data_IF_832999305382
#
_entry.id   IF_832999305382
#
_cell.length_a   1.000
_cell.length_b   1.000
_cell.length_c   1.000
_cell.angle_alpha   90.00
_cell.angle_beta   90.00
_cell.angle_gamma   90.00
#
_symmetry.space_group_name_H-M   'P 1'
#
loop_
_entity.id
_entity.type
_entity.pdbx_description
1 polymer ?
#
# COMPACT_ATOMS: atom_id res chain seq x y z
N UNK A 1 28.71 6.42 7.22
CA UNK A 1 28.95 8.02 7.04
C UNK A 1 30.15 7.39 5.62
N UNK A 2 29.81 7.80 4.29
CA UNK A 2 28.99 9.25 3.53
C UNK A 2 28.20 8.89 2.31
N UNK A 3 26.95 9.22 2.42
CA UNK A 3 26.23 9.64 1.32
C UNK A 3 25.71 10.70 1.56
N UNK A 4 26.44 11.77 1.28
CA UNK A 4 26.73 13.04 1.29
C UNK A 4 25.16 13.74 0.31
N UNK A 5 24.30 14.09 0.65
CA UNK A 5 23.53 14.75 -0.08
C UNK A 5 23.65 15.82 -0.73
N UNK A 6 23.75 16.19 -1.69
CA UNK A 6 23.71 16.92 -2.50
C UNK A 6 22.26 17.42 -3.11
N UNK A 7 21.92 18.25 -2.08
CA UNK A 7 20.83 19.55 -2.53
C UNK A 7 21.88 20.41 -2.40
N UNK A 8 21.74 21.71 -3.05
CA UNK A 8 20.75 22.74 -3.91
C UNK A 8 21.28 23.49 -4.52
N UNK A 9 21.12 23.49 -5.67
CA UNK A 9 20.90 24.26 -7.56
C UNK A 9 20.33 22.96 -8.61
N UNK A 10 19.32 22.09 -7.71
CA UNK A 10 18.28 21.54 -9.04
C UNK A 10 17.60 21.60 -10.04
N UNK A 11 17.31 22.39 -9.86
CA UNK A 11 15.91 23.26 -10.98
C UNK A 11 16.27 23.61 -12.05
N UNK A 12 17.29 24.12 -12.27
CA UNK A 12 17.88 25.18 -13.10
C UNK A 12 19.02 24.36 -13.81
N UNK A 13 19.93 23.38 -13.48
CA UNK A 13 20.33 22.38 -13.55
C UNK A 13 19.70 21.11 -14.55
N UNK A 14 18.53 21.06 -13.79
CA UNK A 14 17.41 19.40 -14.34
C UNK A 14 17.39 20.62 -15.66
N UNK A 15 16.67 21.57 -15.94
CA UNK A 15 15.97 21.94 -17.28
C UNK A 15 17.65 22.25 -18.36
N UNK A 16 18.55 22.20 -17.45
CA UNK A 16 19.81 22.60 -18.23
C UNK A 16 19.97 20.66 -19.03
N UNK A 17 19.71 19.81 -17.59
CA UNK A 17 19.88 18.45 -18.10
C UNK A 17 19.05 18.08 -19.19
N UNK A 18 18.06 18.31 -19.37
CA UNK A 18 16.92 17.20 -20.29
C UNK A 18 16.94 18.18 -21.47
N UNK A 19 17.55 19.89 -21.18
CA UNK A 19 17.76 20.44 -22.70
C UNK A 19 19.07 20.14 -23.07
N UNK A 20 20.08 19.82 -22.59
CA UNK A 20 21.67 18.70 -23.23
C UNK A 20 20.98 17.74 -23.95
N UNK A 21 20.08 17.00 -23.02
CA UNK A 21 19.96 15.67 -23.23
C UNK A 21 19.15 15.65 -24.65
N UNK A 22 18.12 16.51 -24.82
CA UNK A 22 17.95 16.88 -26.46
C UNK A 22 18.91 17.18 -27.55
N UNK A 23 19.70 17.97 -27.24
CA UNK A 23 20.85 18.11 -28.37
C UNK A 23 21.58 17.81 -28.63
N UNK A 24 22.27 15.97 -28.10
CA UNK A 24 22.85 14.87 -28.48
C UNK A 24 22.29 13.87 -29.29
N UNK A 25 22.86 13.56 -30.89
CA UNK A 25 22.77 12.41 -31.31
C UNK A 25 23.10 11.27 -30.39
N UNK A 26 21.77 10.17 -29.74
CA UNK A 26 22.21 9.94 -28.68
C UNK A 26 22.69 8.13 -29.55
N UNK A 27 24.12 7.84 -28.94
CA UNK A 27 24.34 6.32 -29.16
C UNK A 27 23.04 5.76 -28.28
N UNK A 28 23.06 5.73 -27.56
CA UNK A 28 22.24 5.07 -26.84
C UNK A 28 20.35 4.84 -26.30
N UNK A 29 19.94 3.99 -25.99
CA UNK A 29 18.51 4.09 -25.96
C UNK A 29 18.43 4.55 -24.22
N UNK A 30 18.28 5.81 -24.26
CA UNK A 30 17.74 6.65 -23.43
C UNK A 30 15.72 6.65 -23.08
N UNK A 31 16.26 6.29 -22.04
CA UNK A 31 14.34 6.12 -21.30
C UNK A 31 14.01 6.73 -20.38
N UNK A 32 12.96 7.64 -19.68
CA UNK A 32 12.20 7.91 -18.82
C UNK A 32 11.78 7.38 -17.93
N UNK A 33 11.49 6.60 -16.81
CA UNK A 33 10.44 6.04 -15.99
C UNK A 33 9.53 7.43 -14.92
N UNK A 34 8.36 7.07 -15.18
CA UNK A 34 7.94 8.29 -13.88
C UNK A 34 7.17 7.44 -13.12
N UNK A 35 8.04 7.62 -11.51
CA UNK A 35 7.36 7.08 -10.29
C UNK A 35 8.36 5.36 -10.28
N UNK A 36 8.77 5.35 -9.06
CA UNK A 36 9.74 4.73 -8.30
C UNK A 36 9.20 3.36 -7.43
N UNK A 37 7.86 3.10 -7.61
CA UNK A 37 7.20 2.02 -7.24
C UNK A 37 7.29 0.75 -7.44
N UNK A 38 7.28 -0.75 -7.52
CA UNK A 38 7.32 -2.23 -7.84
C UNK A 38 6.89 -1.36 -9.49
N UNK A 39 6.19 -0.73 -10.15
CA UNK A 39 5.49 -1.20 -11.52
C UNK A 39 7.28 -0.54 -12.61
N UNK A 40 7.50 0.92 -12.03
CA UNK A 40 8.79 1.63 -12.47
C UNK A 40 10.39 0.64 -12.34
N UNK A 41 10.36 0.34 -11.14
CA UNK A 41 11.24 -0.72 -11.10
C UNK A 41 11.99 -2.15 -11.67
N UNK A 42 10.63 -2.38 -11.60
CA UNK A 42 9.92 -3.54 -13.15
C UNK A 42 10.82 -3.55 -14.37
N UNK A 43 9.20 -2.23 -14.73
CA UNK A 43 10.44 -1.73 -16.20
C UNK A 43 11.76 -0.94 -16.26
N UNK A 44 12.25 -0.30 -15.29
CA UNK A 44 13.45 -0.40 -15.66
C UNK A 44 14.42 -1.79 -15.71
N UNK A 45 14.03 -2.77 -14.77
CA UNK A 45 14.64 -4.06 -14.54
C UNK A 45 14.98 -4.84 -16.39
N UNK A 46 13.71 -4.58 -16.71
CA UNK A 46 13.38 -5.17 -18.02
C UNK A 46 14.38 -4.47 -19.41
N UNK A 47 14.13 -3.04 -18.85
CA UNK A 47 14.92 -2.66 -20.20
C UNK A 47 16.15 -2.34 -20.49
N UNK A 48 16.84 -2.39 -18.79
CA UNK A 48 18.44 -3.03 -18.77
C UNK A 48 19.12 -3.87 -19.06
N UNK A 49 17.71 -5.08 -19.45
CA UNK A 49 18.50 -5.99 -19.90
C UNK A 49 19.28 -6.23 -21.85
N UNK A 50 18.89 -4.81 -22.33
CA UNK A 50 19.41 -4.23 -23.18
C UNK A 50 20.56 -3.39 -22.48
N UNK A 51 21.94 -4.30 -23.33
CA UNK A 51 23.25 -3.39 -23.03
C UNK A 51 23.01 -2.04 -22.98
N UNK A 52 22.72 -1.34 -24.51
CA UNK A 52 22.68 -0.56 -24.88
C UNK A 52 21.69 0.54 -24.39
N UNK A 53 20.62 0.30 -23.39
CA UNK A 53 20.10 1.25 -22.94
C UNK A 53 20.60 2.23 -21.62
N UNK A 54 19.52 3.26 -20.97
CA UNK A 54 20.24 3.63 -20.03
C UNK A 54 18.78 4.31 -19.57
N UNK A 55 18.25 4.21 -18.47
CA UNK A 55 17.25 4.40 -17.59
C UNK A 55 17.26 5.61 -16.85
N UNK A 56 16.80 6.50 -16.83
CA UNK A 56 16.21 7.68 -15.55
C UNK A 56 15.10 7.81 -15.03
N UNK A 57 15.25 7.49 -13.47
CA UNK A 57 14.08 6.99 -12.50
C UNK A 57 13.50 8.70 -12.36
N UNK A 58 12.25 8.85 -12.37
CA UNK A 58 11.97 10.00 -11.64
C UNK A 58 10.80 9.68 -10.58
N UNK A 59 10.92 10.54 -9.35
CA UNK A 59 9.95 10.62 -8.21
C UNK A 59 9.97 12.11 -7.56
N UNK A 60 8.79 11.99 -7.19
CA UNK A 60 8.18 12.90 -6.91
C UNK A 60 8.48 12.96 -5.23
N UNK A 61 8.60 11.89 -4.34
CA UNK A 61 9.14 11.87 -3.02
C UNK A 61 11.09 11.74 -3.12
N UNK A 62 11.26 11.91 -2.14
CA UNK A 62 12.79 11.94 -1.73
C UNK A 62 12.85 10.34 -1.87
N UNK A 63 13.02 9.88 -1.91
CA UNK A 63 12.62 8.48 -1.78
C UNK A 63 11.98 7.32 -2.28
N UNK A 64 12.49 5.71 -2.87
CA UNK A 64 12.06 6.11 -3.65
C UNK A 64 11.03 4.61 -2.96
N UNK A 65 10.73 3.32 -4.11
CA UNK A 65 9.95 2.00 -3.75
C UNK A 65 8.42 2.13 -3.62
N UNK A 66 8.02 3.68 -3.75
CA UNK A 66 6.43 3.57 -3.47
C UNK A 66 5.75 2.83 -2.76
N UNK A 67 4.63 2.25 -2.56
CA UNK A 67 3.72 1.40 -1.55
C UNK A 67 4.34 0.18 -1.44
N UNK A 68 6.06 -0.37 -1.44
CA UNK A 68 6.48 -1.05 -1.42
C UNK A 68 6.92 -0.74 0.28
N UNK A 69 7.23 0.81 0.72
CA UNK A 69 7.88 1.40 1.73
C UNK A 69 6.20 1.92 2.32
N UNK A 70 5.37 2.67 1.80
CA UNK A 70 4.82 3.30 2.10
C UNK A 70 3.01 2.99 2.21
N UNK A 71 2.89 1.57 1.57
CA UNK A 71 1.37 0.67 1.33
C UNK A 71 1.88 -0.29 2.13
N UNK A 72 2.68 -1.69 2.11
CA UNK A 72 2.76 -2.76 2.61
C UNK A 72 2.79 -2.45 4.16
N UNK A 73 1.64 -2.95 5.08
CA UNK A 73 1.91 -3.10 6.27
C UNK A 73 3.58 -3.46 7.29
N UNK A 74 3.37 -2.95 8.18
CA UNK A 74 4.97 -3.04 8.82
C UNK A 74 5.00 -4.02 9.86
N UNK A 75 3.98 -5.43 9.36
CA UNK A 75 4.20 -6.59 9.96
C UNK A 75 4.09 -7.48 8.75
N UNK A 76 4.44 -6.91 8.09
CA UNK A 76 4.67 -7.92 6.40
C UNK A 76 6.20 -7.17 5.92
N UNK A 77 7.49 -7.81 6.82
CA UNK A 77 8.51 -7.56 6.65
C UNK A 77 8.96 -8.35 4.77
N UNK A 78 8.58 -9.46 4.77
CA UNK A 78 9.08 -10.05 4.02
C UNK A 78 8.16 -9.89 2.61
N UNK A 79 6.79 -9.19 2.59
CA UNK A 79 6.98 -8.61 1.24
C UNK A 79 7.55 -7.11 0.69
N UNK A 80 8.47 -6.94 1.61
CA UNK A 80 9.25 -5.38 1.69
C UNK A 80 10.73 -5.69 0.88
N UNK A 81 10.60 -7.33 0.98
CA UNK A 81 12.30 -7.78 0.16
C UNK A 81 12.24 -7.61 -1.37
N UNK A 82 11.40 -7.39 -1.87
CA UNK A 82 11.83 -6.90 -3.21
C UNK A 82 13.21 -5.98 -3.38
N UNK A 83 12.31 -4.67 -2.31
CA UNK A 83 13.33 -3.67 -1.83
C UNK A 83 15.13 -3.92 -2.38
N UNK A 84 15.76 -5.27 -2.24
CA UNK A 84 17.19 -5.81 -2.56
C UNK A 84 17.09 -5.53 -4.07
N UNK A 85 15.57 -6.28 -4.55
CA UNK A 85 16.17 -6.27 -6.10
C UNK A 85 15.96 -4.84 -7.02
N UNK A 86 14.97 -3.84 -6.36
CA UNK A 86 15.15 -2.51 -6.72
C UNK A 86 16.19 -1.39 -6.29
N UNK A 87 16.92 -2.11 -5.33
CA UNK A 87 18.45 -1.82 -4.53
C UNK A 87 19.64 -1.91 -5.88
N UNK A 88 19.73 -2.95 -6.15
CA UNK A 88 20.14 -4.02 -7.37
C UNK A 88 20.07 -2.94 -8.65
N UNK A 89 19.14 -2.47 -9.11
CA UNK A 89 18.26 -1.98 -10.18
C UNK A 89 19.29 -0.73 -9.96
N UNK A 90 19.22 -0.04 -9.53
CA UNK A 90 19.57 1.21 -8.79
C UNK A 90 21.11 1.79 -8.87
N UNK A 91 22.19 0.34 -8.23
CA UNK A 91 23.47 -0.20 -8.40
C UNK A 91 23.83 -0.07 -9.97
N UNK A 92 22.83 -0.16 -11.14
CA UNK A 92 23.51 -0.31 -12.09
C UNK A 92 23.92 1.00 -12.85
N UNK A 93 24.76 0.98 -13.36
CA UNK A 93 26.08 2.73 -13.95
C UNK A 93 25.14 2.69 -15.02
N UNK A 94 23.96 2.02 -15.58
CA UNK A 94 22.88 2.94 -16.72
C UNK A 94 21.77 2.76 -16.22
N UNK A 95 21.60 3.28 -14.60
CA UNK A 95 20.14 3.45 -13.93
C UNK A 95 20.51 4.71 -13.07
N UNK A 96 20.15 5.88 -13.37
CA UNK A 96 19.71 6.98 -12.29
C UNK A 96 18.39 7.14 -11.99
N UNK A 97 18.62 7.58 -10.69
CA UNK A 97 17.68 7.91 -9.78
C UNK A 97 17.74 9.66 -9.84
N UNK A 98 16.23 10.37 -9.99
CA UNK A 98 15.80 11.43 -9.30
C UNK A 98 14.69 12.03 -8.83
N UNK A 99 14.76 12.29 -7.33
CA UNK A 99 14.04 12.35 -6.61
C UNK A 99 13.67 13.39 -6.10
N UNK A 100 12.17 13.82 -5.52
CA UNK A 100 11.48 15.51 -5.47
C UNK A 100 12.10 16.04 -7.01
N UNK A 101 11.04 15.55 -8.10
CA UNK A 101 10.66 15.76 -9.28
C UNK A 101 9.58 15.18 -9.60
N UNK A 102 8.23 16.53 -9.78
CA UNK A 102 7.08 16.21 -9.86
C UNK A 102 7.07 16.29 -11.33
N UNK A 103 6.56 15.18 -11.61
CA UNK A 103 5.65 15.54 -13.31
C UNK A 103 4.71 16.25 -13.07
N UNK A 104 4.36 17.41 -14.49
CA UNK A 104 3.21 18.70 -13.81
C UNK A 104 3.50 19.59 -13.43
N UNK A 105 4.82 19.65 -12.40
CA UNK A 105 5.20 20.90 -11.61
C UNK A 105 6.35 21.23 -12.25
N UNK A 106 7.41 20.54 -11.75
CA UNK A 106 8.83 20.37 -12.12
C UNK A 106 9.13 20.88 -13.24
N UNK A 107 8.53 19.50 -13.99
CA UNK A 107 9.30 19.05 -15.32
C UNK A 107 7.41 18.81 -15.99
N UNK A 108 7.64 18.97 -17.26
CA UNK A 108 6.15 18.92 -17.59
C UNK A 108 6.64 17.49 -18.71
N UNK A 109 5.50 16.85 -19.44
CA UNK A 109 5.77 15.47 -20.00
C UNK A 109 6.27 15.83 -21.35
N UNK A 110 6.12 16.95 -22.16
CA UNK A 110 6.41 17.39 -23.50
C UNK A 110 8.00 17.74 -23.19
N UNK A 111 8.73 18.19 -22.33
CA UNK A 111 10.00 18.34 -21.95
C UNK A 111 10.68 16.92 -22.03
N UNK A 112 10.03 16.47 -21.44
CA UNK A 112 10.49 14.45 -21.22
C UNK A 112 10.12 13.82 -22.46
N UNK A 113 8.95 14.11 -23.67
CA UNK A 113 9.27 13.33 -24.57
C UNK A 113 10.82 13.96 -25.40
N UNK A 114 10.82 14.92 -25.29
CA UNK A 114 11.82 15.57 -26.22
C UNK A 114 13.19 15.49 -25.58
N UNK A 115 13.33 14.52 -24.73
CA UNK A 115 14.68 14.46 -24.09
C UNK A 115 15.05 13.03 -24.23
N UNK A 116 14.00 11.95 -24.12
CA UNK A 116 13.80 11.01 -24.09
C UNK A 116 13.42 9.76 -25.00
N UNK A 117 13.83 9.12 -25.33
CA UNK A 117 13.11 7.86 -26.59
C UNK A 117 12.31 7.37 -26.58
N UNK A 118 11.47 7.23 -25.12
CA UNK A 118 10.24 6.79 -24.40
C UNK A 118 10.43 7.18 -23.28
N UNK A 119 9.18 7.24 -22.74
CA UNK A 119 8.65 7.85 -21.02
C UNK A 119 7.65 6.72 -21.17
N UNK A 120 7.88 6.34 -19.76
CA UNK A 120 6.98 5.47 -18.93
C UNK A 120 6.46 5.86 -18.00
N UNK A 121 5.10 6.05 -17.91
CA UNK A 121 4.22 6.24 -16.65
C UNK A 121 3.89 5.27 -15.91
N UNK A 122 4.70 5.25 -14.57
CA UNK A 122 4.54 4.42 -13.59
C UNK A 122 4.39 4.79 -12.28
N UNK A 123 3.50 6.13 -11.93
CA UNK A 123 3.34 6.50 -10.78
C UNK A 123 2.09 6.34 -9.88
N UNK A 124 1.57 5.28 -10.46
CA UNK A 124 0.49 4.24 -9.39
C UNK A 124 -0.88 5.16 -9.78
N UNK A 125 -1.69 4.98 -8.46
CA UNK A 125 -2.85 5.68 -7.98
C UNK A 125 -2.79 6.18 -7.04
N UNK A 126 -2.89 7.38 -6.67
CA UNK A 126 -2.66 8.61 -5.29
C UNK A 126 -4.06 8.52 -4.77
N UNK A 127 -5.34 8.77 -5.52
CA UNK A 127 -6.25 9.25 -5.24
C UNK A 127 -7.21 8.13 -4.55
N UNK A 128 -7.98 8.82 -3.47
CA UNK A 128 -8.68 7.95 -3.00
C UNK A 128 -10.15 8.02 -3.55
N UNK A 129 -11.01 6.87 -2.96
CA UNK A 129 -12.28 6.68 -3.59
C UNK A 129 -13.44 7.19 -2.18
N UNK A 130 -13.61 8.28 -2.74
CA UNK A 130 -15.09 8.94 -2.07
C UNK A 130 -16.27 7.97 -1.85
N UNK A 131 -17.12 7.96 -0.78
CA UNK A 131 -18.22 6.97 -0.36
C UNK A 131 -19.03 7.74 -1.45
N UNK A 132 -19.66 9.39 -1.12
CA UNK A 132 -20.05 10.04 -1.73
C UNK A 132 -21.61 9.37 -1.01
N UNK A 133 -21.30 10.01 0.83
CA UNK A 133 -22.38 10.11 1.24
C UNK A 133 -22.49 10.97 2.90
N UNK A 134 -23.67 11.35 2.83
CA UNK A 134 -23.09 12.61 4.21
C UNK A 134 -22.47 11.92 5.65
N UNK A 135 -21.86 12.89 5.48
CA UNK A 135 -20.82 12.59 7.21
C UNK A 135 -19.38 12.39 6.80
N UNK A 136 -19.40 12.04 5.55
CA UNK A 136 -18.00 11.30 4.90
C UNK A 136 -16.89 12.03 5.39
N UNK A 137 -16.97 13.52 5.08
CA UNK A 137 -16.04 14.84 5.55
C UNK A 137 -15.81 14.76 7.33
N UNK A 138 -16.62 13.97 7.94
CA UNK A 138 -16.50 14.24 9.52
C UNK A 138 -14.96 13.69 10.18
N UNK A 139 -14.51 14.78 11.12
CA UNK A 139 -13.02 14.48 11.76
C UNK A 139 -12.52 13.25 11.68
N UNK A 140 -13.13 11.99 12.22
CA UNK A 140 -12.48 10.56 12.54
C UNK A 140 -12.95 9.64 11.14
N UNK A 141 -13.11 9.93 10.53
CA UNK A 141 -13.55 9.43 9.03
C UNK A 141 -12.15 9.23 8.06
N UNK A 142 -11.42 8.46 8.25
CA UNK A 142 -10.12 8.63 7.47
C UNK A 142 -10.47 7.47 6.47
N UNK A 143 -9.30 8.08 5.19
CA UNK A 143 -9.29 7.14 4.63
C UNK A 143 -8.71 5.96 4.69
N UNK A 144 -8.76 4.63 4.27
CA UNK A 144 -7.85 3.42 4.52
C UNK A 144 -6.41 3.93 3.82
N UNK A 145 -6.26 4.42 3.04
CA UNK A 145 -4.74 4.67 2.20
C UNK A 145 -4.30 5.91 3.01
N UNK A 146 -4.98 6.97 3.80
CA UNK A 146 -4.26 7.69 4.72
C UNK A 146 -3.73 7.57 6.02
N UNK A 147 -4.63 6.28 6.41
CA UNK A 147 -4.24 5.66 7.67
C UNK A 147 -3.00 4.76 7.56
N UNK A 148 -3.07 4.01 6.27
CA UNK A 148 -1.63 3.10 6.33
C UNK A 148 -0.91 4.04 5.70
N UNK A 149 -0.76 5.33 4.84
CA UNK A 149 0.32 6.47 4.96
C UNK A 149 0.71 7.01 6.59
N UNK A 150 -0.40 7.00 7.26
CA UNK A 150 0.09 7.30 8.29
C UNK A 150 1.07 6.58 9.41
N UNK A 151 0.71 5.48 9.42
CA UNK A 151 1.49 4.19 10.54
C UNK A 151 2.57 4.04 9.44
N UNK A 152 2.49 4.12 8.28
CA UNK A 152 3.73 3.58 7.51
C UNK A 152 4.93 4.83 7.18
N UNK A 153 4.74 6.28 7.67
CA UNK A 153 5.14 7.56 7.78
C UNK A 153 5.14 7.75 6.19
N UNK A 154 4.07 7.89 5.10
CA UNK A 154 3.88 8.91 4.51
C UNK A 154 3.71 10.32 4.50
N UNK A 155 4.65 10.99 3.67
CA UNK A 155 4.88 12.70 4.24
C UNK A 155 3.84 13.22 4.28
N UNK A 156 2.59 13.02 3.18
CA UNK A 156 1.58 13.61 2.91
C UNK A 156 0.11 13.35 3.84
N UNK A 157 0.84 12.47 4.87
CA UNK A 157 -0.31 11.60 5.96
C UNK A 157 0.40 11.78 7.43
N UNK A 158 1.40 12.67 7.47
CA UNK A 158 2.64 12.68 8.37
C UNK A 158 0.93 13.46 9.54
N UNK A 159 0.65 14.36 9.72
CA UNK A 159 -0.72 14.98 9.92
C UNK A 159 -1.89 14.16 10.59
N UNK A 160 -1.92 13.08 10.25
CA UNK A 160 -3.28 12.12 10.27
C UNK A 160 -3.16 11.93 11.45
N UNK A 161 -4.10 12.26 12.31
CA UNK A 161 -4.50 12.34 13.78
C UNK A 161 -5.82 11.11 14.01
N UNK A 162 -6.04 10.03 13.79
CA UNK A 162 -7.02 9.20 14.35
C UNK A 162 -7.10 9.01 15.26
N UNK A 163 -8.98 9.16 16.11
CA UNK A 163 -8.85 9.13 17.43
C UNK A 163 -9.22 7.70 17.63
N UNK A 164 -7.95 7.00 18.23
CA UNK A 164 -8.37 5.88 18.96
C UNK A 164 -9.09 5.62 20.28
N UNK A 165 -9.69 6.84 20.86
CA UNK A 165 -10.40 6.62 22.09
C UNK A 165 -11.51 6.29 22.05
N UNK A 166 -11.77 5.20 21.09
CA UNK A 166 -12.56 4.52 20.62
C UNK A 166 -13.11 3.24 21.04
N UNK A 167 -14.67 2.51 21.32
CA UNK A 167 -14.31 1.22 21.89
C UNK A 167 -14.51 -0.14 19.99
N UNK A 168 -14.95 0.81 19.05
CA UNK A 168 -14.90 -0.05 17.88
C UNK A 168 -15.29 0.81 16.68
N UNK A 169 -13.86 0.38 15.87
CA UNK A 169 -13.94 0.99 14.26
C UNK A 169 -14.65 0.26 13.21
N UNK A 170 -15.05 1.01 12.49
CA UNK A 170 -15.91 0.46 11.26
C UNK A 170 -15.33 0.47 9.83
N UNK A 171 -14.68 -0.38 9.41
CA UNK A 171 -13.67 -0.29 7.98
C UNK A 171 -14.81 -0.33 6.97
N UNK A 172 -14.57 0.36 6.01
CA UNK A 172 -15.67 -0.05 4.76
C UNK A 172 -14.89 -0.56 3.55
N UNK A 173 -15.13 -2.51 3.22
CA UNK A 173 -14.53 -2.66 2.08
C UNK A 173 -13.70 -4.17 2.61
N UNK A 174 -13.87 -5.37 1.70
CA UNK A 174 -13.49 -6.15 2.06
C UNK A 174 -11.91 -7.14 1.20
N UNK A 175 -11.26 -6.05 1.35
CA UNK A 175 -10.08 -6.16 0.56
C UNK A 175 -8.69 -6.76 1.68
N UNK A 176 -7.49 -6.80 1.24
CA UNK A 176 -6.44 -6.92 1.75
C UNK A 176 -6.06 -5.51 2.30
N UNK A 177 -5.98 -4.18 1.99
CA UNK A 177 -5.96 -3.12 2.97
C UNK A 177 -6.93 -3.36 3.99
N UNK A 178 -8.38 -3.81 3.74
CA UNK A 178 -8.77 -3.37 5.25
C UNK A 178 -8.91 -4.77 6.17
N UNK A 179 -8.01 -5.39 5.92
CA UNK A 179 -7.44 -6.64 6.72
C UNK A 179 -6.17 -6.00 7.28
N UNK A 180 -5.51 -5.19 6.45
CA UNK A 180 -4.23 -4.98 7.16
C UNK A 180 -4.52 -3.50 8.25
N UNK A 181 -5.58 -2.69 7.93
CA UNK A 181 -6.20 -1.83 9.19
C UNK A 181 -6.73 -2.38 10.27
N UNK A 182 -7.57 -3.80 10.12
CA UNK A 182 -7.88 -4.36 11.43
C UNK A 182 -6.60 -4.98 12.05
N UNK A 183 -5.80 -5.61 11.51
CA UNK A 183 -4.66 -6.11 12.04
C UNK A 183 -3.77 -5.08 12.88
N UNK A 184 -3.42 -3.94 12.21
CA UNK A 184 -2.45 -2.45 12.61
C UNK A 184 -3.75 -2.18 13.91
N UNK A 185 -4.50 -1.83 13.74
CA UNK A 185 -5.25 -1.37 15.16
C UNK A 185 -5.61 -2.81 16.50
N UNK A 186 -5.45 -3.79 16.11
CA UNK A 186 -5.60 -4.98 17.02
C UNK A 186 -4.52 -5.98 17.65
N UNK A 187 -3.40 -5.37 16.81
CA UNK A 187 -2.39 -6.50 17.19
C UNK A 187 -1.35 -5.43 18.13
N UNK A 188 -1.05 -6.42 19.28
CA UNK A 188 -0.27 -5.53 20.59
C UNK A 188 0.74 -4.74 19.79
N UNK A 189 0.88 -3.85 20.82
CA UNK A 189 1.95 -2.47 20.50
C UNK A 189 3.12 -3.24 20.68
N UNK A 190 3.33 -4.30 21.53
CA UNK A 190 4.84 -5.15 21.79
C UNK A 190 5.14 -5.59 20.85
N UNK A 191 4.72 -6.25 19.63
CA UNK A 191 4.58 -7.10 18.39
C UNK A 191 5.23 -5.63 17.48
N UNK A 192 4.28 -4.43 17.55
CA UNK A 192 4.49 -4.12 16.31
C UNK A 192 5.91 -3.28 16.88
N UNK A 193 6.21 -2.51 17.65
CA UNK A 193 7.52 -2.41 18.37
C UNK A 193 8.51 -2.64 17.76
N UNK A 194 8.69 -3.85 17.21
CA UNK A 194 9.93 -4.55 16.73
C UNK A 194 9.38 -4.65 14.87
N UNK A 195 8.51 -3.60 14.49
CA UNK A 195 8.52 -3.52 13.03
C UNK A 195 8.92 -2.09 12.46
N UNK A 196 8.83 -1.71 11.32
CA UNK A 196 9.35 -0.33 10.73
C UNK A 196 8.13 0.49 11.18
N UNK A 197 7.30 0.81 11.54
CA UNK A 197 6.18 1.17 11.63
C UNK A 197 6.70 2.52 12.62
N UNK A 198 5.96 3.77 12.30
CA UNK A 198 6.46 4.93 12.84
C UNK A 198 6.31 5.17 14.12
N UNK A 199 7.59 5.66 15.12
CA UNK A 199 7.21 5.82 16.71
C UNK A 199 5.60 6.79 16.76
N UNK A 200 5.61 7.87 15.88
CA UNK A 200 3.75 8.44 16.67
C UNK A 200 3.15 7.39 16.29
N UNK A 201 2.76 6.84 15.23
CA UNK A 201 1.65 5.82 15.15
C UNK A 201 1.56 4.91 16.30
N UNK A 202 2.52 4.03 16.34
CA UNK A 202 2.95 3.41 17.80
C UNK A 202 2.66 3.39 18.77
N UNK A 203 2.92 5.12 19.09
CA UNK A 203 2.82 5.98 20.69
C UNK A 203 0.96 5.96 20.30
N UNK A 204 -0.12 5.90 19.62
CA UNK A 204 -0.94 6.56 19.67
C UNK A 204 -1.54 5.14 19.96
N UNK A 205 -1.02 4.18 19.11
CA UNK A 205 -1.58 2.52 19.29
C UNK A 205 -1.55 2.13 20.94
N UNK A 206 -0.45 2.61 21.54
CA UNK A 206 -0.60 1.92 22.59
C UNK A 206 -1.18 3.04 23.70
N UNK A 207 -1.82 3.68 23.21
CA UNK A 207 -3.13 4.59 23.77
C UNK A 207 -4.25 4.03 23.36
N UNK A 208 -4.60 3.49 22.40
CA UNK A 208 -5.93 3.02 21.63
C UNK A 208 -6.50 1.97 22.75
N UNK A 209 -7.81 2.81 22.82
CA UNK A 209 -8.81 1.85 23.80
C UNK A 209 -10.22 1.09 22.78
N UNK A 210 -9.60 1.01 21.11
CA UNK A 210 -10.00 0.09 20.25
C UNK A 210 -10.13 -1.40 20.90
N UNK A 211 -10.93 -2.16 20.77
CA UNK A 211 -11.47 -3.65 21.13
C UNK A 211 -11.98 -4.36 20.13
N UNK A 212 -13.04 -3.83 18.81
CA UNK A 212 -13.60 -4.52 17.58
C UNK A 212 -12.97 -3.48 16.77
N UNK A 213 -13.09 -4.01 16.01
CA UNK A 213 -13.07 -3.27 14.32
C UNK A 213 -14.00 -4.34 13.94
N UNK A 214 -15.07 -3.96 12.44
CA UNK A 214 -15.85 -4.34 11.93
C UNK A 214 -15.29 -3.96 10.39
N UNK A 215 -15.50 -4.91 9.69
CA UNK A 215 -15.16 -5.03 8.19
C UNK A 215 -16.62 -4.94 7.65
N UNK A 216 -17.37 -3.80 6.72
CA UNK A 216 -18.47 -3.76 6.09
C UNK A 216 -18.18 -3.88 4.97
N UNK A 217 -19.03 -5.00 3.96
CA UNK A 217 -18.78 -5.36 2.83
C UNK A 217 -20.08 -5.10 1.97
N UNK A 218 -19.91 -4.29 1.23
CA UNK A 218 -21.25 -3.87 0.31
C UNK A 218 -22.19 -5.29 -0.77
N UNK A 219 -21.14 -6.35 -0.40
CA UNK A 219 -21.46 -7.79 -1.47
C UNK A 219 -21.33 -8.81 -0.05
N UNK A 220 -21.90 -9.93 -0.49
CA UNK A 220 -21.47 -11.67 0.04
C UNK A 220 -20.11 -12.08 0.47
N UNK A 221 -19.98 -12.93 0.74
CA UNK A 221 -18.87 -13.66 1.34
C UNK A 221 -18.05 -14.21 -0.11
N UNK A 222 -18.55 -14.52 -1.21
CA UNK A 222 -18.21 -15.27 -2.91
C UNK A 222 -17.92 -14.02 -3.66
N UNK A 223 -18.08 -12.77 -2.80
CA UNK A 223 -17.70 -11.68 -3.56
C UNK A 223 -16.51 -10.50 -2.63
N UNK A 224 -16.05 -11.03 -1.80
CA UNK A 224 -14.62 -10.52 -1.05
C UNK A 224 -13.60 -10.40 -2.07
N UNK A 225 -12.55 -9.43 -1.62
CA UNK A 225 -11.80 -9.22 -2.64
C UNK A 225 -10.29 -9.60 -1.64
N UNK A 226 -10.25 -10.02 -0.31
CA UNK A 226 -9.23 -10.13 0.20
C UNK A 226 -8.52 -11.93 0.22
N UNK A 227 -7.34 -12.01 -0.06
CA UNK A 227 -6.59 -13.21 -0.20
C UNK A 227 -6.90 -14.12 0.80
N UNK A 228 -6.45 -15.72 0.77
CA UNK A 228 -6.48 -16.49 1.86
C UNK A 228 -5.23 -16.30 2.39
N UNK A 229 -4.35 -15.64 2.28
CA UNK A 229 -2.96 -15.35 3.19
C UNK A 229 -3.26 -14.70 4.59
N UNK A 230 -3.96 -13.75 3.90
CA UNK A 230 -4.26 -12.17 4.90
C UNK A 230 -5.75 -12.71 5.75
N UNK A 231 -6.20 -13.26 5.25
CA UNK A 231 -7.30 -13.42 6.42
C UNK A 231 -6.79 -14.84 6.98
N UNK A 232 -6.24 -15.97 6.70
CA UNK A 232 -5.87 -16.66 7.65
C UNK A 232 -4.78 -16.02 9.11
N UNK A 233 -4.12 -15.09 8.33
CA UNK A 233 -3.14 -14.49 9.48
C UNK A 233 -4.21 -14.02 10.60
N UNK A 234 -5.36 -13.03 10.02
CA UNK A 234 -5.77 -12.64 10.84
C UNK A 234 -7.13 -13.30 11.87
N UNK A 235 -7.31 -14.69 11.48
CA UNK A 235 -7.72 -15.85 12.26
C UNK A 235 -6.93 -16.20 12.83
N UNK A 236 -5.33 -16.43 12.99
CA UNK A 236 -4.48 -16.74 13.68
C UNK A 236 -3.81 -15.63 14.78
N UNK A 237 -4.33 -14.07 14.43
CA UNK A 237 -3.78 -13.24 15.44
C UNK A 237 -4.03 -13.48 16.65
N UNK A 238 -2.95 -13.03 17.64
CA UNK A 238 -2.89 -13.76 18.89
C UNK A 238 -3.35 -12.79 19.75
N UNK A 239 -4.28 -13.41 20.90
CA UNK A 239 -5.56 -12.27 22.07
C UNK A 239 -6.92 -11.16 20.59
N UNK A 240 -6.96 -12.09 19.03
CA UNK A 240 -8.01 -11.35 18.56
C UNK A 240 -9.40 -12.35 17.95
N UNK A 241 -10.14 -12.15 18.26
CA UNK A 241 -11.07 -13.13 17.92
C UNK A 241 -11.80 -12.67 16.30
N UNK A 242 -11.82 -13.57 15.39
CA UNK A 242 -12.29 -13.33 13.95
C UNK A 242 -13.73 -14.03 14.00
N UNK A 243 -14.40 -13.15 13.76
CA UNK A 243 -16.19 -13.39 13.87
C UNK A 243 -16.81 -12.70 12.98
N UNK A 244 -17.35 -14.16 12.12
CA UNK A 244 -18.12 -13.74 10.90
C UNK A 244 -19.64 -14.31 11.12
N UNK A 245 -20.62 -13.61 10.99
CA UNK A 245 -21.91 -13.38 11.04
C UNK A 245 -22.72 -14.97 10.10
N UNK A 246 -23.16 -15.68 11.18
CA UNK A 246 -23.16 -17.25 10.79
C UNK A 246 -24.58 -16.67 9.51
N UNK A 247 -25.31 -15.65 9.48
CA UNK A 247 -26.75 -15.61 8.34
C UNK A 247 -25.86 -15.07 7.21
N UNK A 248 -24.66 -14.70 7.34
CA UNK A 248 -24.14 -14.17 5.78
C UNK A 248 -23.64 -15.68 4.73
N UNK A 249 -23.60 -16.41 5.90
CA UNK A 249 -23.18 -17.84 4.96
C UNK A 249 -24.00 -18.97 4.81
N UNK A 250 -25.68 -18.09 4.89
CA UNK A 250 -26.74 -18.69 4.63
C UNK A 250 -26.71 -19.61 2.98
N UNK A 251 -26.69 -20.85 2.65
CA UNK A 251 -26.38 -21.32 1.14
C UNK A 251 -24.84 -20.92 0.51
N UNK A 252 -24.18 -20.63 1.02
CA UNK A 252 -22.57 -20.11 0.50
C UNK A 252 -22.18 -21.73 0.63
N UNK A 253 -22.27 -22.85 1.25
CA UNK A 253 -21.44 -24.17 1.45
C UNK A 253 -21.98 -25.21 0.23
N UNK A 254 -22.72 -24.97 -0.53
CA UNK A 254 -23.48 -25.59 -1.47
C UNK A 254 -22.83 -24.98 -2.98
N UNK A 255 -22.28 -23.49 -2.91
CA UNK A 255 -21.73 -22.81 -3.84
C UNK A 255 -20.01 -23.02 -3.91
N UNK A 256 -19.73 -23.80 -2.98
CA UNK A 256 -18.42 -23.48 -2.89
C UNK A 256 -17.89 -24.78 -4.17
N UNK A 257 -18.37 -25.82 -4.31
CA UNK A 257 -17.55 -26.83 -4.99
C UNK A 257 -17.42 -26.22 -6.63
N UNK A 258 -17.95 -25.38 -6.66
CA UNK A 258 -18.18 -24.61 -8.12
C UNK A 258 -17.53 -23.60 -8.66
N UNK A 259 -16.14 -23.00 -7.46
CA UNK A 259 -15.65 -21.76 -7.44
C UNK A 259 -14.24 -22.45 -7.83
N UNK A 260 -13.52 -21.70 -8.65
CA UNK A 260 -12.07 -21.63 -8.95
C UNK A 260 -11.21 -22.14 -7.73
N UNK A 261 -10.12 -23.18 -7.55
CA UNK A 261 -9.48 -23.72 -6.97
C UNK A 261 -8.78 -22.57 -5.47
N UNK A 262 -8.48 -21.21 -6.19
CA UNK A 262 -8.24 -20.38 -5.19
C UNK A 262 -9.12 -19.61 -4.48
N UNK A 263 -10.18 -19.50 -4.69
CA UNK A 263 -11.34 -18.62 -4.33
C UNK A 263 -12.40 -19.71 -3.66
N UNK A 264 -12.27 -21.02 -3.99
CA UNK A 264 -12.81 -22.43 -2.94
C UNK A 264 -11.97 -22.52 -1.58
N UNK A 265 -10.85 -22.67 -1.38
CA UNK A 265 -9.93 -23.02 -0.25
C UNK A 265 -10.17 -21.43 0.37
N UNK A 266 -10.31 -20.55 0.13
CA UNK A 266 -10.69 -19.08 0.96
C UNK A 266 -11.98 -19.51 1.39
N UNK A 267 -13.24 -18.86 0.59
CA UNK A 267 -14.43 -19.48 1.46
C UNK A 267 -14.24 -20.45 2.74
N UNK A 268 -13.94 -22.21 1.95
CA UNK A 268 -13.65 -23.41 2.96
C UNK A 268 -12.95 -22.69 4.21
N UNK A 269 -12.04 -21.79 4.29
CA UNK A 269 -11.48 -21.13 5.64
C UNK A 269 -12.66 -20.36 6.48
N UNK A 270 -13.15 -18.82 5.55
CA UNK A 270 -13.79 -18.65 6.02
C UNK A 270 -15.25 -19.50 6.35
N UNK A 271 -15.98 -20.25 6.07
CA UNK A 271 -17.20 -21.30 6.13
C UNK A 271 -16.31 -22.07 7.72
N UNK A 272 -15.06 -22.20 7.41
CA UNK A 272 -14.45 -23.16 9.12
C UNK A 272 -14.44 -22.11 10.42
N UNK A 273 -14.06 -20.84 9.66
CA UNK A 273 -13.77 -20.01 11.07
C UNK A 273 -15.44 -19.42 11.38
N UNK A 274 -16.28 -19.22 10.75
CA UNK A 274 -18.07 -18.69 10.84
C UNK A 274 -18.10 -19.92 12.08
N UNK A 275 -17.81 -21.45 11.58
CA UNK A 275 -18.74 -22.52 12.42
C UNK A 275 -17.71 -22.39 13.23
N UNK A 276 -16.59 -22.43 13.52
CA UNK A 276 -16.05 -23.16 14.86
C UNK A 276 -16.21 -21.86 15.82
N UNK A 277 -16.80 -20.50 15.27
CA UNK A 277 -16.95 -19.10 16.62
C UNK A 277 -18.14 -19.12 16.75
N UNK A 278 -19.26 -19.92 16.27
CA UNK A 278 -20.61 -20.12 16.56
C UNK A 278 -20.60 -20.16 17.94
N UNK A 279 -19.77 -20.75 18.34
CA UNK A 279 -20.23 -21.18 19.64
C UNK A 279 -19.77 -20.27 20.76
N UNK A 280 -19.14 -19.44 20.55
CA UNK A 280 -18.56 -17.86 21.49
C UNK A 280 -19.65 -17.01 21.17
N UNK A 281 -20.18 -16.95 19.53
CA UNK A 281 -20.90 -15.39 19.51
C UNK A 281 -22.33 -15.47 20.04
N UNK A 282 -22.80 -16.81 20.67
CA UNK A 282 -23.93 -15.91 21.72
C UNK A 282 -23.48 -15.02 23.18
N UNK A 283 -22.95 -14.84 23.30
CA UNK A 283 -22.22 -13.52 24.53
C UNK A 283 -22.04 -12.29 23.82
N UNK A 284 -21.91 -12.53 22.19
CA UNK A 284 -21.87 -10.67 21.71
C UNK A 284 -23.29 -10.68 20.70
N UNK A 285 -24.11 -9.78 21.43
CA UNK A 285 -25.34 -9.66 21.05
C UNK A 285 -25.05 -7.82 20.24
N UNK A 286 -25.27 -8.40 19.02
CA UNK A 286 -25.33 -7.31 17.82
C UNK A 286 -26.77 -6.29 18.51
N UNK A 287 -26.27 -5.12 18.21
CA UNK A 287 -27.87 -4.35 18.37
C UNK A 287 -28.77 -4.50 16.68
N UNK A 288 -29.83 -4.73 17.23
CA UNK A 288 -31.30 -5.07 16.66
C UNK A 288 -31.00 -4.05 15.31
N UNK A 289 -31.25 -4.25 14.43
CA UNK A 289 -31.40 -3.17 12.99
C UNK A 289 -32.48 -2.44 13.51
#
# INVERSE_FOLDING_TARGET
MSVLMRRVHILSSLKQLIKCHGQRQLSHLKVCVVGTGPAGFYTAQQILKDPNAVVDLYERMPVPFGLVRYGVAPDHPEVKNVIHTFTNVLRNPRCNFFGNVRLGADVTLNELREAYHAVVLTYGSDEEKRLGIPGEDLDNVISARKFVGWYNGHPADLEVRPDLQVDTVAVIGHGNVALDVARILLTSPDVLQKTDITDPALSQLQKSTVKRVVLVGRRGPLQVSFTIKELREMTKLAGVDTVFRPEDFVGIQEKVADQPRPRRRLVELMLQTASLRSQICRLVQWPPR
#
